data_IF_589305981959
#
_entry.id   IF_589305981959
#
_cell.length_a   1.000
_cell.length_b   1.000
_cell.length_c   1.000
_cell.angle_alpha   90.00
_cell.angle_beta   90.00
_cell.angle_gamma   90.00
#
_symmetry.space_group_name_H-M   'P 1'
#
loop_
_entity.id
_entity.type
_entity.pdbx_description
1 polymer ?
#
# COMPACT_ATOMS: atom_id res chain seq x y z
N UNK A 1 -10.02 12.27 -0.07
CA UNK A 1 -10.49 11.04 -0.43
C UNK A 1 -10.56 10.89 0.86
N UNK A 2 -11.32 9.52 1.57
CA UNK A 2 -12.49 8.77 0.60
C UNK A 2 -13.73 9.80 0.80
N UNK A 3 -13.13 10.90 1.07
CA UNK A 3 -14.18 12.25 1.19
C UNK A 3 -15.13 12.55 2.21
N UNK A 4 -15.43 13.21 2.82
CA UNK A 4 -16.39 13.48 3.93
C UNK A 4 -17.95 14.20 4.11
N UNK A 5 -18.25 14.74 4.93
CA UNK A 5 -19.64 14.73 5.37
C UNK A 5 -19.05 16.27 4.75
N UNK A 6 -20.34 17.02 4.73
CA UNK A 6 -19.95 18.44 4.25
C UNK A 6 -20.97 19.20 4.52
N UNK A 7 -21.49 20.53 5.09
CA UNK A 7 -22.69 21.18 5.76
C UNK A 7 -22.56 22.43 4.35
N UNK A 8 -23.68 22.42 3.84
CA UNK A 8 -24.00 23.27 2.54
C UNK A 8 -24.76 24.49 2.88
N UNK A 9 -24.86 25.79 3.20
CA UNK A 9 -25.69 26.69 3.53
C UNK A 9 -26.24 27.26 2.05
N UNK A 10 -27.14 27.26 2.14
CA UNK A 10 -28.43 28.03 1.22
C UNK A 10 -28.86 29.48 1.76
N UNK A 11 -28.22 30.46 1.16
CA UNK A 11 -28.87 31.65 1.42
C UNK A 11 -29.76 32.72 0.24
N UNK A 12 -30.62 32.64 0.34
CA UNK A 12 -31.74 33.46 -0.31
C UNK A 12 -32.32 35.07 0.27
N UNK A 13 -32.07 35.49 -0.65
CA UNK A 13 -32.33 36.90 -0.47
C UNK A 13 -33.40 37.69 -1.27
N UNK A 14 -33.88 38.48 -0.73
CA UNK A 14 -35.46 38.60 -1.66
C UNK A 14 -35.01 40.21 -2.05
N UNK A 15 -34.47 40.67 -3.35
CA UNK A 15 -33.92 42.03 -3.65
C UNK A 15 -34.80 42.80 -4.36
N UNK A 16 -36.28 42.11 -3.96
CA UNK A 16 -37.01 43.90 -4.64
C UNK A 16 -37.30 44.66 -3.67
N UNK A 17 -38.09 45.21 -4.69
CA UNK A 17 -38.26 46.92 -4.33
C UNK A 17 -39.29 46.58 -3.06
N UNK A 18 -39.77 47.14 -2.45
CA UNK A 18 -40.79 47.90 -1.37
C UNK A 18 -41.73 47.51 -1.04
N UNK A 19 -42.13 46.35 -1.53
CA UNK A 19 -43.78 45.72 -1.38
C UNK A 19 -43.91 44.22 -1.62
N UNK A 20 -42.56 43.69 -3.08
CA UNK A 20 -42.84 42.53 -3.17
C UNK A 20 -42.47 41.47 -2.27
N UNK A 21 -43.21 40.87 -1.52
CA UNK A 21 -42.63 39.46 -0.56
C UNK A 21 -43.10 38.44 -1.49
N UNK A 22 -41.55 37.57 -1.26
CA UNK A 22 -41.73 36.55 -2.19
C UNK A 22 -41.76 35.24 -1.91
N UNK A 23 -42.01 33.99 -1.95
CA UNK A 23 -42.58 32.73 -1.05
C UNK A 23 -42.43 31.90 -1.93
N UNK A 24 -40.73 31.19 -1.51
CA UNK A 24 -39.88 29.87 -2.53
C UNK A 24 -40.77 28.53 -1.89
N UNK A 25 -41.61 28.26 -2.98
CA UNK A 25 -42.26 26.99 -3.33
C UNK A 25 -41.37 25.53 -3.49
N UNK A 26 -39.81 25.83 -4.11
CA UNK A 26 -39.38 25.05 -4.43
C UNK A 26 -37.74 25.55 -4.48
N UNK A 27 -36.85 24.63 -3.84
CA UNK A 27 -35.54 24.49 -3.83
C UNK A 27 -34.96 23.01 -3.86
N UNK A 28 -34.07 23.18 -5.07
CA UNK A 28 -33.57 21.73 -5.94
C UNK A 28 -32.15 22.07 -6.20
N UNK A 29 -31.40 21.20 -5.46
CA UNK A 29 -30.09 21.10 -6.03
C UNK A 29 -29.98 19.85 -6.81
N UNK A 30 -28.92 20.32 -7.96
CA UNK A 30 -28.23 19.61 -8.90
C UNK A 30 -27.81 17.98 -9.21
N UNK A 31 -27.39 17.66 -7.77
CA UNK A 31 -26.46 16.84 -7.39
C UNK A 31 -27.52 16.15 -6.10
N UNK A 32 -28.20 16.84 -5.26
CA UNK A 32 -28.56 16.24 -3.83
C UNK A 32 -30.65 16.23 -4.41
N UNK A 33 -30.90 17.14 -5.62
CA UNK A 33 -32.31 16.69 -5.51
C UNK A 33 -33.08 17.79 -4.45
N UNK A 34 -34.40 17.62 -4.27
CA UNK A 34 -35.24 18.49 -3.53
C UNK A 34 -34.55 18.25 -1.90
N UNK A 35 -34.58 19.53 -1.95
CA UNK A 35 -33.80 20.26 0.04
C UNK A 35 -34.83 20.13 0.74
N UNK A 36 -36.80 20.62 0.49
CA UNK A 36 -37.62 20.40 1.10
C UNK A 36 -37.29 19.36 2.23
N UNK A 37 -37.35 19.56 3.43
CA UNK A 37 -37.10 18.48 4.95
C UNK A 37 -35.38 17.75 5.14
N UNK A 38 -34.87 18.40 4.39
CA UNK A 38 -33.25 18.08 4.45
C UNK A 38 -32.53 19.36 5.12
N UNK A 39 -32.13 18.75 6.52
CA UNK A 39 -31.60 19.60 7.65
C UNK A 39 -32.52 20.74 8.01
N UNK A 40 -32.03 21.71 7.77
CA UNK A 40 -32.79 23.03 8.22
C UNK A 40 -33.95 23.79 6.72
N UNK A 41 -34.03 23.28 5.59
CA UNK A 41 -34.29 23.75 4.60
C UNK A 41 -35.96 23.11 4.54
N UNK A 42 -36.56 24.13 4.07
CA UNK A 42 -37.99 23.89 4.19
C UNK A 42 -38.47 25.15 3.34
N UNK A 43 -40.01 24.44 2.40
CA UNK A 43 -40.55 25.20 1.44
C UNK A 43 -42.01 24.79 1.69
N UNK A 44 -43.34 25.75 1.65
CA UNK A 44 -42.58 26.92 1.28
C UNK A 44 -42.40 28.14 2.25
N UNK A 45 -41.39 28.88 1.55
CA UNK A 45 -40.87 29.99 2.82
C UNK A 45 -40.93 31.59 2.13
N UNK A 46 -42.03 32.20 2.66
CA UNK A 46 -41.93 33.80 2.72
C UNK A 46 -40.84 34.34 3.05
N UNK A 47 -40.02 35.42 2.43
CA UNK A 47 -39.37 36.40 2.62
C UNK A 47 -39.87 37.62 2.01
N UNK A 48 -40.05 38.67 2.79
CA UNK A 48 -40.22 39.70 2.89
C UNK A 48 -39.42 40.79 1.90
N UNK A 49 -39.48 41.88 1.28
CA UNK A 49 -38.87 43.08 0.56
C UNK A 49 -37.47 43.10 1.55
N UNK A 50 -36.15 42.71 0.92
CA UNK A 50 -35.20 43.75 1.62
C UNK A 50 -34.53 42.47 2.87
N UNK A 51 -35.40 41.02 3.10
CA UNK A 51 -34.52 40.38 4.21
C UNK A 51 -34.44 38.76 3.35
N UNK A 52 -33.88 38.32 4.04
CA UNK A 52 -33.06 36.72 3.69
C UNK A 52 -33.56 35.64 4.32
N UNK A 53 -33.15 34.61 4.04
CA UNK A 53 -33.32 33.31 4.43
C UNK A 53 -32.28 32.70 4.62
N UNK A 54 -32.02 31.97 5.26
CA UNK A 54 -31.13 30.82 5.07
C UNK A 54 -31.24 29.04 5.88
N UNK A 55 -30.69 27.93 5.30
CA UNK A 55 -30.57 26.90 5.31
C UNK A 55 -29.49 26.25 5.33
N UNK A 56 -29.70 24.96 5.82
CA UNK A 56 -28.50 23.67 5.89
C UNK A 56 -28.46 22.65 5.88
N UNK A 57 -28.31 22.17 4.91
CA UNK A 57 -28.21 20.78 4.57
C UNK A 57 -26.80 20.35 4.80
N UNK A 58 -26.85 18.68 5.20
CA UNK A 58 -25.19 17.75 4.98
C UNK A 58 -25.72 16.92 4.10
N UNK A 59 -24.56 16.63 3.28
CA UNK A 59 -24.38 15.69 2.19
C UNK A 59 -23.02 15.38 2.46
N UNK A 60 -22.87 13.53 1.97
CA UNK A 60 -21.63 13.30 1.66
C UNK A 60 -21.03 13.09 0.43
N UNK A 61 -19.42 13.86 0.10
CA UNK A 61 -19.04 14.12 -0.92
C UNK A 61 -18.05 12.53 -1.01
N UNK A 62 -17.70 12.42 -1.80
CA UNK A 62 -16.81 11.38 -2.60
C UNK A 62 -16.33 11.75 -3.83
N UNK A 63 -15.08 11.42 -4.18
CA UNK A 63 -14.04 11.76 -5.24
C UNK A 63 -12.20 11.32 -4.78
N UNK A 64 -12.24 11.30 -6.24
CA UNK A 64 -10.57 11.10 -6.52
C UNK A 64 -9.96 12.13 -5.83
N UNK A 65 -8.76 12.17 -5.31
CA UNK A 65 -8.29 13.06 -4.97
C UNK A 65 -7.63 14.14 -5.83
N UNK A 66 -7.70 15.27 -5.21
CA UNK A 66 -7.05 16.64 -6.19
C UNK A 66 -8.27 17.21 -7.30
N UNK A 67 -9.89 16.30 -6.93
CA UNK A 67 -10.88 16.80 -7.83
C UNK A 67 -11.72 17.54 -6.87
N UNK A 68 -12.78 18.31 -7.49
CA UNK A 68 -13.47 19.17 -7.28
C UNK A 68 -14.98 18.81 -7.40
N UNK A 69 -15.82 18.67 -6.80
CA UNK A 69 -17.50 18.73 -6.31
C UNK A 69 -18.35 19.77 -6.44
N UNK A 70 -18.61 20.20 -7.37
CA UNK A 70 -19.37 21.41 -7.66
C UNK A 70 -20.86 21.16 -8.15
N UNK A 71 -21.97 22.28 -6.78
CA UNK A 71 -22.93 21.83 -6.98
C UNK A 71 -23.87 23.06 -6.95
N UNK A 72 -25.49 22.68 -7.79
CA UNK A 72 -25.85 24.10 -7.96
C UNK A 72 -27.14 23.98 -7.50
N UNK A 73 -27.54 25.47 -6.56
CA UNK A 73 -29.10 24.79 -5.89
C UNK A 73 -30.02 25.77 -7.10
N UNK A 74 -30.76 25.65 -7.25
CA UNK A 74 -32.49 26.55 -7.88
C UNK A 74 -32.94 26.87 -6.70
N UNK A 75 -33.64 28.12 -6.39
CA UNK A 75 -34.82 28.36 -6.04
C UNK A 75 -35.62 28.50 -6.62
N UNK A 76 -37.30 28.40 -6.85
CA UNK A 76 -38.59 28.99 -7.55
C UNK A 76 -39.06 28.91 -6.75
N UNK A 77 -40.55 30.31 -7.29
CA UNK A 77 -41.13 30.45 -6.09
C UNK A 77 -42.28 31.71 -6.79
N UNK A 78 -43.18 32.33 -6.50
CA UNK A 78 -43.88 33.77 -6.76
C UNK A 78 -43.67 35.04 -5.71
N UNK A 79 -44.43 35.55 -6.49
CA UNK A 79 -44.17 37.24 -5.68
C UNK A 79 -45.91 36.74 -5.09
N UNK A 80 -46.56 37.67 -4.63
CA UNK A 80 -47.45 38.34 -4.13
C UNK A 80 -48.89 38.47 -5.33
N UNK A 81 -48.23 38.50 -6.74
CA UNK A 81 -49.20 39.18 -7.56
C UNK A 81 -49.19 37.46 -8.66
N UNK A 82 -48.54 36.59 -8.26
CA UNK A 82 -48.57 35.08 -8.87
C UNK A 82 -47.09 35.06 -9.66
N UNK A 83 -46.69 36.42 -9.85
CA UNK A 83 -45.32 36.28 -11.09
C UNK A 83 -44.25 35.57 -10.77
N UNK A 84 -43.66 34.31 -11.91
CA UNK A 84 -42.96 33.64 -11.14
C UNK A 84 -41.34 34.54 -10.49
N UNK A 85 -40.78 34.00 -10.27
CA UNK A 85 -39.39 34.31 -9.45
C UNK A 85 -38.63 33.12 -9.12
N UNK A 86 -36.95 32.86 -9.72
CA UNK A 86 -36.16 32.35 -9.75
C UNK A 86 -34.48 32.65 -9.54
N UNK A 87 -33.90 32.07 -8.90
CA UNK A 87 -32.63 32.44 -8.44
C UNK A 87 -31.58 31.17 -8.34
N UNK A 88 -30.53 30.91 -8.54
CA UNK A 88 -29.44 30.14 -8.69
C UNK A 88 -28.24 30.55 -7.50
N UNK A 89 -27.93 29.65 -7.06
CA UNK A 89 -26.26 29.55 -6.44
C UNK A 89 -25.51 28.25 -6.59
N UNK A 90 -24.57 28.53 -6.54
CA UNK A 90 -23.58 27.09 -6.41
C UNK A 90 -22.46 27.20 -5.10
N UNK A 91 -21.77 26.11 -5.07
CA UNK A 91 -20.61 25.87 -3.99
C UNK A 91 -19.96 24.69 -4.64
N UNK A 92 -18.39 24.85 -4.56
CA UNK A 92 -17.51 24.19 -4.87
C UNK A 92 -16.77 23.62 -3.58
N UNK A 93 -16.56 22.02 -4.06
CA UNK A 93 -15.91 21.46 -2.49
C UNK A 93 -14.67 20.60 -3.44
N UNK A 94 -13.71 20.99 -2.70
CA UNK A 94 -12.44 20.23 -3.02
C UNK A 94 -12.16 19.04 -2.64
N UNK A 95 -12.00 18.10 -2.81
CA UNK A 95 -11.29 16.46 -2.47
C UNK A 95 -9.88 16.44 -2.18
N UNK A 96 -9.07 16.53 -1.12
CA UNK A 96 -7.75 16.58 -1.07
C UNK A 96 -7.58 14.89 -1.37
N UNK A 97 -5.81 14.78 -1.79
CA UNK A 97 -5.47 13.21 -2.00
C UNK A 97 -5.09 13.26 -0.38
N UNK A 98 -5.20 11.78 -0.27
CA UNK A 98 -4.51 11.57 1.05
C UNK A 98 -3.37 10.87 1.37
N UNK A 99 -2.81 11.09 -0.23
CA UNK A 99 -1.35 10.27 0.19
C UNK A 99 -1.14 8.98 0.64
N UNK A 100 -0.73 8.05 -0.80
CA UNK A 100 -0.66 6.21 -0.77
C UNK A 100 0.78 6.22 -0.53
N UNK A 101 0.99 5.30 0.48
CA UNK A 101 1.90 4.59 0.57
C UNK A 101 2.26 3.08 1.05
N UNK A 102 3.91 2.39 0.60
CA UNK A 102 3.54 0.88 1.12
C UNK A 102 4.50 0.31 2.17
N UNK A 103 3.96 -0.70 2.93
CA UNK A 103 5.54 -1.42 3.85
C UNK A 103 5.58 -2.68 2.88
N UNK A 104 7.15 -3.01 3.04
CA UNK A 104 7.58 -3.85 1.95
C UNK A 104 8.69 -4.76 3.05
N UNK A 105 8.46 -6.12 3.21
CA UNK A 105 9.40 -6.57 4.28
C UNK A 105 9.64 -7.84 3.49
N UNK A 106 10.89 -8.15 3.39
CA UNK A 106 11.77 -9.50 3.11
C UNK A 106 12.69 -10.52 4.34
N UNK A 107 12.14 -11.68 4.24
CA UNK A 107 12.66 -12.52 4.69
C UNK A 107 13.42 -13.71 4.62
N UNK A 108 14.61 -14.40 4.53
CA UNK A 108 15.22 -15.46 4.14
C UNK A 108 14.60 -16.84 4.61
N UNK A 109 14.95 -17.79 4.01
CA UNK A 109 14.41 -19.28 4.95
C UNK A 109 15.25 -20.29 3.78
N UNK A 110 16.04 -20.75 4.72
CA UNK A 110 17.23 -20.96 5.75
C UNK A 110 17.70 -18.99 5.81
N UNK A 111 17.83 -18.71 7.05
CA UNK A 111 18.85 -17.07 7.64
C UNK A 111 20.57 -17.59 7.42
N UNK A 112 20.38 -18.92 7.18
CA UNK A 112 22.09 -19.25 7.56
C UNK A 112 22.15 -20.87 6.44
N UNK A 113 23.10 -20.62 5.83
CA UNK A 113 23.42 -22.09 5.12
C UNK A 113 25.53 -22.29 5.38
N UNK A 114 25.53 -23.99 5.29
CA UNK A 114 26.49 -24.03 5.19
C UNK A 114 27.74 -24.05 4.40
N UNK A 115 28.94 -23.57 4.65
CA UNK A 115 29.65 -23.49 3.55
C UNK A 115 29.75 -25.06 2.52
N UNK A 116 29.71 -24.95 1.42
CA UNK A 116 29.86 -23.59 0.66
C UNK A 116 28.63 -23.09 -0.19
N UNK A 117 27.79 -23.08 0.27
CA UNK A 117 26.67 -22.56 -0.11
C UNK A 117 25.38 -23.43 0.20
N UNK A 118 24.14 -22.90 -0.12
CA UNK A 118 22.94 -23.82 -0.46
C UNK A 118 21.67 -22.78 -0.82
N UNK A 119 20.69 -23.80 -0.58
CA UNK A 119 19.42 -23.07 -1.43
C UNK A 119 18.57 -22.29 -0.57
N UNK A 120 17.58 -20.88 -0.64
CA UNK A 120 17.51 -20.11 0.37
C UNK A 120 16.06 -19.59 -0.55
N UNK A 121 14.88 -19.70 0.30
CA UNK A 121 13.92 -19.55 0.23
C UNK A 121 14.13 -18.00 0.36
N UNK A 122 13.55 -17.04 -0.79
CA UNK A 122 12.73 -15.10 -0.29
C UNK A 122 11.64 -15.55 0.07
N UNK A 123 11.02 -14.71 0.94
CA UNK A 123 10.02 -14.54 1.38
C UNK A 123 9.63 -12.92 1.12
N UNK A 124 8.79 -12.08 0.24
CA UNK A 124 8.38 -10.75 0.20
C UNK A 124 7.07 -10.92 0.58
N UNK A 125 6.84 -9.30 1.47
CA UNK A 125 5.15 -8.85 1.29
C UNK A 125 5.14 -7.45 1.53
N UNK A 126 4.19 -7.00 0.79
CA UNK A 126 3.82 -5.84 0.53
C UNK A 126 2.51 -5.29 1.18
N UNK A 127 2.66 -4.77 2.02
CA UNK A 127 1.36 -4.26 2.77
C UNK A 127 0.98 -2.45 2.34
N UNK A 128 -0.81 -2.42 1.80
CA UNK A 128 -0.82 -1.17 1.56
C UNK A 128 -1.41 -0.56 2.85
N UNK A 129 -0.89 0.32 3.37
CA UNK A 129 -1.46 1.19 4.35
C UNK A 129 -1.46 2.48 4.27
N UNK A 130 -1.64 2.97 2.57
CA UNK A 130 -2.67 4.16 2.51
C UNK A 130 -4.01 4.57 3.19
N UNK A 131 -4.00 5.32 3.43
CA UNK A 131 -5.47 5.55 4.18
C UNK A 131 -6.89 5.47 3.43
N UNK A 132 -6.99 5.74 2.15
CA UNK A 132 -8.13 5.64 1.02
C UNK A 132 -7.64 4.69 0.25
N UNK A 133 -6.28 4.56 -0.73
CA UNK A 133 -6.36 4.13 -1.84
C UNK A 133 -6.02 2.96 -2.27
N UNK A 134 -6.05 2.41 -3.36
CA UNK A 134 -5.71 1.08 -3.87
C UNK A 134 -4.37 1.31 -4.57
N UNK A 135 -3.53 0.57 -3.84
CA UNK A 135 -1.89 0.61 -5.01
C UNK A 135 -1.83 -0.40 -5.93
N UNK A 136 -1.35 -0.36 -6.77
CA UNK A 136 -0.98 -1.39 -8.47
C UNK A 136 0.51 -1.40 -8.24
N UNK A 137 1.19 -2.72 -7.62
CA UNK A 137 2.61 -2.72 -7.75
C UNK A 137 2.73 -3.14 -9.33
N UNK A 138 3.52 -2.49 -9.97
CA UNK A 138 4.22 -2.49 -11.64
C UNK A 138 5.29 -3.38 -11.34
N UNK A 139 6.10 -3.12 -10.77
CA UNK A 139 7.89 -3.52 -10.42
C UNK A 139 8.20 -4.05 -9.41
N UNK A 140 8.69 -5.28 -9.11
CA UNK A 140 9.04 -5.64 -8.16
C UNK A 140 11.08 -6.29 -8.37
N UNK A 141 11.69 -5.27 -7.48
CA UNK A 141 13.67 -5.75 -8.59
C UNK A 141 14.27 -5.95 -6.84
N UNK A 142 14.97 -6.57 -7.30
CA UNK A 142 16.41 -7.21 -5.88
C UNK A 142 17.56 -6.35 -6.39
N UNK A 143 18.35 -5.95 -5.36
CA UNK A 143 19.65 -5.55 -5.60
C UNK A 143 20.63 -6.67 -5.92
N UNK A 144 20.28 -8.26 -5.80
CA UNK A 144 21.09 -9.23 -6.16
C UNK A 144 20.78 -9.79 -7.44
N UNK A 145 19.53 -10.36 -7.00
CA UNK A 145 18.94 -10.81 -8.05
C UNK A 145 18.12 -10.26 -9.52
N UNK A 146 18.06 -8.50 -9.37
CA UNK A 146 17.34 -8.68 -10.47
C UNK A 146 15.47 -8.34 -10.24
N UNK A 147 15.09 -8.33 -11.56
CA UNK A 147 13.73 -8.45 -11.56
C UNK A 147 13.05 -9.65 -11.20
N UNK A 148 12.43 -9.75 -10.27
CA UNK A 148 11.34 -10.74 -9.83
C UNK A 148 10.67 -11.04 -10.20
N UNK A 149 9.83 -10.34 -11.70
CA UNK A 149 8.54 -10.79 -11.93
C UNK A 149 8.90 -12.16 -12.75
N UNK A 150 8.08 -12.95 -12.78
CA UNK A 150 8.12 -14.43 -13.05
C UNK A 150 8.73 -15.16 -11.97
N UNK A 151 9.83 -14.65 -10.97
CA UNK A 151 10.80 -16.15 -10.54
C UNK A 151 9.64 -15.92 -8.97
N UNK A 152 9.83 -17.80 -9.20
CA UNK A 152 8.72 -18.20 -8.17
C UNK A 152 7.06 -18.16 -8.27
N UNK A 153 6.59 -17.19 -7.12
CA UNK A 153 5.57 -16.80 -7.47
C UNK A 153 5.09 -15.27 -7.46
N UNK A 154 5.90 -14.72 -7.25
CA UNK A 154 6.36 -13.32 -7.59
C UNK A 154 5.74 -12.61 -9.29
N UNK A 155 4.41 -12.12 -9.29
CA UNK A 155 4.48 -11.85 -10.22
C UNK A 155 3.69 -9.94 -10.32
N UNK A 156 4.48 -9.28 -11.41
CA UNK A 156 3.40 -7.86 -11.28
C UNK A 156 2.99 -7.66 -12.95
N UNK A 157 2.08 -6.77 -12.80
CA UNK A 157 1.56 -6.17 -11.76
C UNK A 157 0.46 -6.60 -11.01
N UNK A 158 0.58 -6.00 -9.59
CA UNK A 158 -0.31 -6.83 -8.72
C UNK A 158 -1.15 -5.17 -7.55
N UNK A 159 -2.67 -5.33 -8.13
CA UNK A 159 -3.55 -4.74 -6.95
C UNK A 159 -3.43 -5.27 -5.74
N UNK A 160 -3.17 -4.45 -4.71
CA UNK A 160 -3.73 -4.54 -3.79
C UNK A 160 -4.50 -3.38 -2.49
N UNK A 161 -5.49 -3.95 -2.39
CA UNK A 161 -6.64 -3.12 -1.88
C UNK A 161 -6.02 -2.33 0.06
N UNK A 162 -7.01 -1.14 0.00
CA UNK A 162 -6.50 -0.38 1.32
C UNK A 162 -6.56 -1.34 2.71
N UNK A 163 -5.36 -1.51 3.11
CA UNK A 163 -5.22 -2.46 4.72
C UNK A 163 -4.69 -3.76 4.52
N UNK A 164 -4.59 -4.20 2.66
CA UNK A 164 -4.53 -5.76 2.82
C UNK A 164 -3.16 -5.29 2.06
N UNK A 165 -2.51 -7.08 2.01
CA UNK A 165 -0.93 -7.49 1.71
C UNK A 165 -1.39 -8.33 0.67
N UNK A 166 0.36 -8.44 0.08
CA UNK A 166 0.18 -9.30 -0.64
C UNK A 166 1.77 -10.13 -0.61
N UNK A 167 2.13 -11.45 -1.09
CA UNK A 167 3.06 -12.02 -0.93
C UNK A 167 3.82 -12.71 -1.69
N UNK A 168 4.73 -13.16 -2.10
CA UNK A 168 5.83 -13.84 -3.38
C UNK A 168 6.85 -14.19 -2.32
N UNK A 169 7.18 -15.39 -3.08
CA UNK A 169 8.36 -16.52 -2.66
C UNK A 169 9.32 -16.80 -3.69
N UNK A 170 10.77 -16.76 -3.87
CA UNK A 170 11.79 -17.05 -4.52
C UNK A 170 12.55 -17.96 -4.31
N UNK A 171 13.33 -18.65 -5.13
CA UNK A 171 14.54 -19.55 -4.48
C UNK A 171 15.92 -19.17 -4.99
N UNK A 172 16.87 -19.02 -4.59
CA UNK A 172 17.92 -18.86 -4.99
C UNK A 172 19.19 -19.79 -3.94
N UNK A 173 20.54 -20.04 -4.79
CA UNK A 173 21.16 -20.75 -4.33
C UNK A 173 22.56 -19.59 -3.90
N UNK A 174 23.03 -19.58 -3.00
CA UNK A 174 23.91 -18.83 -2.31
C UNK A 174 25.18 -19.34 -2.18
N UNK A 175 25.68 -19.12 -2.38
CA UNK A 175 27.71 -19.32 -2.55
C UNK A 175 28.78 -18.34 -1.96
N UNK A 176 29.53 -19.03 -0.77
CA UNK A 176 30.40 -18.73 -0.20
C UNK A 176 31.28 -19.30 0.83
N UNK A 177 32.46 -18.57 1.33
CA UNK A 177 33.26 -18.92 2.30
C UNK A 177 32.65 -19.10 3.92
N UNK A 178 32.71 -19.90 4.75
CA UNK A 178 32.46 -19.43 6.46
C UNK A 178 32.29 -18.25 6.42
N UNK A 179 31.77 -17.23 6.96
CA UNK A 179 31.67 -15.89 7.55
C UNK A 179 31.28 -14.81 6.67
N UNK A 180 30.99 -15.30 5.38
CA UNK A 180 30.66 -14.51 4.66
C UNK A 180 28.76 -14.30 4.86
N UNK A 181 28.62 -12.73 4.59
CA UNK A 181 27.13 -12.11 4.59
C UNK A 181 26.56 -11.83 3.41
N UNK A 182 25.76 -12.22 3.10
CA UNK A 182 24.77 -12.15 1.76
C UNK A 182 23.49 -11.28 2.15
N UNK A 183 23.58 -10.05 1.72
CA UNK A 183 22.69 -9.15 2.27
C UNK A 183 21.93 -8.73 1.25
N UNK A 184 20.51 -8.70 0.70
CA UNK A 184 20.07 -8.33 -0.39
C UNK A 184 18.68 -6.95 -0.30
N UNK A 185 18.11 -5.95 -1.18
CA UNK A 185 17.23 -5.82 -0.52
C UNK A 185 16.39 -5.27 -1.75
N UNK A 186 14.95 -5.88 -1.36
CA UNK A 186 14.03 -5.93 -2.57
C UNK A 186 13.52 -4.40 -2.64
N UNK A 187 13.05 -3.68 -3.84
CA UNK A 187 12.49 -2.85 -3.96
C UNK A 187 10.73 -3.13 -5.10
N UNK A 188 9.84 -2.57 -4.18
CA UNK A 188 8.71 -2.48 -4.77
C UNK A 188 8.36 -0.69 -5.43
N UNK A 189 7.61 -1.17 -6.55
CA UNK A 189 7.36 0.31 -6.99
C UNK A 189 6.30 0.36 -7.66
N UNK A 190 5.07 1.23 -8.08
CA UNK A 190 4.30 1.25 -8.24
C UNK A 190 3.14 2.49 -8.23
N UNK A 191 1.73 2.83 -8.76
CA UNK A 191 1.06 3.83 -8.41
C UNK A 191 -0.10 3.45 -8.01
N UNK A 192 -0.87 4.51 -7.06
CA UNK A 192 -2.57 4.44 -6.57
C UNK A 192 -3.53 4.55 -7.64
N UNK A 193 -4.89 4.67 -7.41
CA UNK A 193 -5.72 4.89 -8.12
C UNK A 193 -5.93 6.37 -8.94
N UNK A 194 -5.59 7.35 -7.84
CA UNK A 194 -5.09 8.39 -8.67
C UNK A 194 -3.94 8.57 -9.61
N UNK A 195 -3.21 7.73 -9.55
CA UNK A 195 -1.62 7.19 -10.66
C UNK A 195 -0.47 8.24 -9.58
N UNK A 196 -0.61 8.43 -8.57
CA UNK A 196 0.16 9.09 -7.88
C UNK A 196 1.58 8.07 -7.68
N UNK A 197 2.69 8.02 -7.16
CA UNK A 197 4.02 7.25 -7.24
C UNK A 197 4.01 6.74 -5.96
N UNK A 198 3.83 4.83 -5.44
CA UNK A 198 4.21 4.53 -4.18
C UNK A 198 5.46 3.80 -4.54
N UNK A 199 6.31 3.14 -3.51
CA UNK A 199 7.34 2.79 -3.15
C UNK A 199 7.74 2.27 -2.20
N UNK A 200 8.05 1.51 -1.87
CA UNK A 200 8.86 0.70 -0.61
C UNK A 200 10.09 -0.30 -0.76
N UNK A 201 11.02 -0.60 0.29
CA UNK A 201 12.06 -1.59 0.36
C UNK A 201 11.94 -2.49 1.62
N UNK A 202 12.42 -3.40 1.35
CA UNK A 202 12.93 -4.53 2.51
C UNK A 202 14.09 -5.31 2.32
N UNK A 203 14.82 -5.41 3.24
CA UNK A 203 16.23 -6.25 3.11
C UNK A 203 15.90 -7.56 4.05
N UNK A 204 17.11 -8.89 3.39
CA UNK A 204 17.74 -9.88 4.34
C UNK A 204 18.68 -10.35 4.17
N UNK A 205 19.19 -11.28 4.76
CA UNK A 205 20.56 -10.99 5.34
C UNK A 205 20.47 -13.05 4.80
N UNK A 206 21.53 -13.72 4.97
CA UNK A 206 22.06 -15.20 4.86
C UNK A 206 23.43 -14.86 5.08
N UNK A 207 23.63 -15.69 6.36
CA UNK A 207 25.26 -15.97 6.54
C UNK A 207 25.65 -17.61 6.35
N UNK A 208 26.49 -17.70 5.88
CA UNK A 208 27.46 -18.86 5.44
C UNK A 208 28.02 -19.24 6.89
N UNK A 209 27.86 -20.56 7.05
CA UNK A 209 28.40 -20.94 8.66
C UNK A 209 29.38 -21.86 8.09
N UNK A 210 30.26 -21.77 8.57
CA UNK A 210 31.48 -23.10 8.64
C UNK A 210 31.15 -24.28 9.30
N UNK A 211 31.69 -24.97 8.28
CA UNK A 211 31.85 -26.67 8.54
C UNK A 211 33.43 -27.16 9.15
N UNK A 212 33.44 -27.56 10.25
CA UNK A 212 34.52 -28.18 10.90
C UNK A 212 35.30 -29.38 10.18
N UNK A 213 36.41 -28.79 9.85
CA UNK A 213 37.46 -29.78 9.16
C UNK A 213 37.36 -31.03 10.24
N UNK A 214 37.16 -32.52 9.61
CA UNK A 214 37.38 -33.39 10.36
C UNK A 214 38.36 -34.38 9.27
N UNK A 215 39.32 -34.79 10.27
CA UNK A 215 40.44 -36.62 9.86
C UNK A 215 40.71 -37.73 10.43
N UNK A 216 40.63 -38.72 9.72
CA UNK A 216 40.75 -39.74 10.45
C UNK A 216 42.22 -40.28 10.00
N UNK A 217 42.91 -41.16 11.11
CA UNK A 217 44.19 -41.11 10.95
C UNK A 217 44.12 -43.03 11.23
N UNK A 218 44.76 -44.00 10.75
CA UNK A 218 44.60 -45.38 11.12
C UNK A 218 46.00 -45.52 10.63
N UNK A 219 46.44 -46.56 11.64
CA UNK A 219 48.31 -46.67 11.78
C UNK A 219 48.54 -48.22 11.65
N UNK A 220 49.01 -49.46 10.80
CA UNK A 220 49.52 -50.62 11.36
C UNK A 220 50.76 -50.70 11.05
N UNK A 221 50.99 -51.88 11.47
CA UNK A 221 52.43 -52.60 11.66
C UNK A 221 52.87 -54.15 10.84
N UNK A 222 53.59 -53.94 10.09
CA UNK A 222 54.11 -55.41 9.47
C UNK A 222 55.83 -55.94 9.95
N UNK A 223 55.84 -57.00 10.75
CA UNK A 223 54.93 -57.61 11.05
C UNK A 223 54.55 -56.77 12.50
N UNK A 224 53.12 -57.72 13.24
CA UNK A 224 52.86 -57.18 14.09
C UNK A 224 53.65 -57.77 15.49
N UNK A 225 54.75 -58.78 15.04
CA UNK A 225 55.39 -59.21 16.51
C UNK A 225 56.60 -59.38 15.66
N UNK A 226 57.87 -59.32 16.88
CA UNK A 226 59.10 -59.48 16.24
C UNK A 226 59.75 -60.64 17.48
N UNK A 227 60.78 -61.54 17.06
CA UNK A 227 61.43 -62.23 17.59
C UNK A 227 62.56 -61.29 18.65
N UNK A 228 62.74 -62.14 20.49
CA UNK A 228 64.15 -61.01 20.85
C UNK A 228 65.33 -61.80 19.77
N UNK A 229 66.10 -60.47 19.80
CA UNK A 229 66.10 -59.17 20.55
C UNK A 229 65.28 -57.63 19.78
N UNK A 230 64.72 -58.03 18.85
CA UNK A 230 63.74 -57.50 17.52
C UNK A 230 63.80 -57.29 16.41
N UNK A 231 63.16 -56.44 16.06
CA UNK A 231 63.90 -56.73 14.38
C UNK A 231 62.98 -55.60 13.67
N UNK A 232 62.99 -55.44 12.19
CA UNK A 232 62.60 -54.21 11.42
C UNK A 232 60.97 -54.70 11.22
N UNK A 233 59.84 -53.10 11.76
CA UNK A 233 58.62 -53.57 11.45
C UNK A 233 58.23 -52.05 10.46
N UNK A 234 57.73 -52.37 9.52
CA UNK A 234 57.24 -51.27 8.44
C UNK A 234 56.05 -50.70 9.26
N UNK A 235 55.67 -49.72 9.64
CA UNK A 235 54.65 -49.19 9.87
C UNK A 235 53.98 -48.30 8.47
N UNK A 236 52.35 -48.53 8.53
CA UNK A 236 51.93 -47.88 7.55
C UNK A 236 50.72 -46.78 8.09
N UNK A 237 51.19 -45.62 7.83
CA UNK A 237 50.02 -44.48 8.40
C UNK A 237 49.40 -43.91 7.14
N UNK A 238 47.64 -44.12 7.21
CA UNK A 238 46.89 -43.41 6.58
C UNK A 238 46.01 -42.46 7.13
N UNK A 239 45.96 -41.46 6.21
CA UNK A 239 45.12 -40.36 6.92
C UNK A 239 44.32 -39.76 5.68
N UNK A 240 42.92 -39.41 6.31
CA UNK A 240 41.90 -39.71 5.48
C UNK A 240 40.94 -38.23 5.96
N UNK A 241 41.15 -37.28 5.04
CA UNK A 241 40.08 -35.84 4.90
C UNK A 241 38.72 -36.26 4.73
N UNK A 242 38.27 -36.09 5.95
CA UNK A 242 36.49 -36.77 6.21
C UNK A 242 35.72 -35.31 5.95
N UNK A 243 36.10 -33.81 5.94
CA UNK A 243 35.35 -32.97 6.28
C UNK A 243 34.26 -33.04 4.96
N UNK A 244 33.23 -32.61 4.71
CA UNK A 244 31.74 -32.41 4.37
C UNK A 244 31.74 -31.14 3.46
N UNK A 245 32.74 -30.20 3.83
CA UNK A 245 32.90 -29.05 3.05
C UNK A 245 33.94 -29.22 1.70
#
# INVERSE_FOLDING_TARGET
EPGGNVQYTVRIDNTSNSQDPVTITSLVDDKFGNLNGQGTCSTPRTIQPGQSTTCTFTKQVQGAGNTTHTNRVTASGVDDENSAVSGQGSATVNIVNAGSSITVSKSANPASVNEPGGVVQYIVRIDNISPADVVTINSLSDSVFGNLNGQGTCSVPRTIAVGAFTTCQFSKTINGNAGVVHSNTVTASGVDDDGDPVSGQGSATVTIANVAPSITVAKSANPTSVPEPGGNVQYTVRIDNTSNS
#
